data_IF_652645343337
#
_entry.id   IF_652645343337
#
_cell.length_a   1.000
_cell.length_b   1.000
_cell.length_c   1.000
_cell.angle_alpha   90.00
_cell.angle_beta   90.00
_cell.angle_gamma   90.00
#
_symmetry.space_group_name_H-M   'P 1'
#
loop_
_entity.id
_entity.type
_entity.pdbx_description
1 polymer ?
#
# COMPACT_ATOMS: atom_id res chain seq x y z
N UNK A 1 2.44 -25.30 2.15
CA UNK A 1 2.99 -25.54 3.75
C UNK A 1 3.80 -26.20 3.62
N UNK A 2 4.30 -27.72 2.68
CA UNK A 2 5.01 -28.57 2.80
C UNK A 2 6.98 -28.05 2.24
N UNK A 3 6.41 -26.86 1.12
CA UNK A 3 7.42 -26.30 0.52
C UNK A 3 8.21 -25.32 1.88
N UNK A 4 7.68 -24.43 2.92
CA UNK A 4 7.77 -23.73 3.54
C UNK A 4 8.70 -24.91 5.08
N UNK A 5 8.19 -25.86 5.43
CA UNK A 5 8.41 -26.61 6.36
C UNK A 5 9.35 -27.40 5.73
N UNK A 6 9.99 -27.83 4.32
CA UNK A 6 11.06 -28.61 3.87
C UNK A 6 11.89 -27.87 3.76
N UNK A 7 11.90 -25.85 3.85
CA UNK A 7 13.02 -24.95 3.72
C UNK A 7 13.60 -24.92 5.17
N UNK A 8 12.60 -24.88 5.91
CA UNK A 8 13.14 -24.55 7.57
C UNK A 8 13.40 -25.79 8.25
N UNK A 9 13.21 -27.00 7.40
CA UNK A 9 14.37 -28.40 7.57
C UNK A 9 15.39 -28.32 7.24
N UNK A 10 15.71 -27.58 6.17
CA UNK A 10 16.75 -27.43 5.65
C UNK A 10 17.21 -28.22 4.47
N UNK A 11 15.84 -28.91 4.03
CA UNK A 11 15.88 -30.07 3.23
C UNK A 11 15.19 -29.26 1.86
N UNK A 12 15.45 -27.70 1.46
CA UNK A 12 15.37 -27.22 0.28
C UNK A 12 15.92 -26.33 0.43
N UNK A 13 16.38 -25.45 -0.46
CA UNK A 13 17.00 -24.23 -0.65
C UNK A 13 16.04 -23.12 -1.60
N UNK A 14 16.47 -22.11 -1.13
CA UNK A 14 15.45 -21.19 -1.80
C UNK A 14 16.19 -20.70 -3.40
N UNK A 15 15.26 -20.54 -4.23
CA UNK A 15 15.61 -20.91 -6.18
C UNK A 15 14.40 -20.12 -6.69
N UNK A 16 14.90 -19.72 -7.80
CA UNK A 16 13.75 -18.76 -8.83
C UNK A 16 12.44 -19.60 -9.19
N UNK A 17 13.00 -20.86 -9.31
CA UNK A 17 11.83 -21.90 -9.66
C UNK A 17 10.92 -21.64 -8.54
N UNK A 18 11.31 -21.45 -6.90
CA UNK A 18 10.37 -21.96 -5.90
C UNK A 18 9.55 -20.80 -5.77
N UNK A 19 9.62 -19.48 -6.40
CA UNK A 19 9.37 -18.20 -6.55
C UNK A 19 8.42 -18.14 -7.46
N UNK A 20 8.40 -19.38 -8.56
CA UNK A 20 7.50 -18.48 -9.54
C UNK A 20 6.03 -19.87 -8.88
N UNK A 21 6.37 -20.92 -7.71
CA UNK A 21 4.77 -21.25 -7.45
C UNK A 21 4.58 -20.73 -5.97
N UNK A 22 5.17 -19.99 -5.48
CA UNK A 22 5.56 -19.18 -3.73
C UNK A 22 4.61 -17.84 -4.28
N UNK A 23 4.69 -17.09 -5.79
CA UNK A 23 3.91 -16.02 -5.84
C UNK A 23 2.48 -16.41 -6.62
N UNK A 24 2.14 -17.67 -6.85
CA UNK A 24 0.88 -18.24 -6.99
C UNK A 24 -0.06 -18.00 -6.00
N UNK A 25 0.51 -17.71 -4.73
CA UNK A 25 -0.52 -17.58 -3.80
C UNK A 25 -1.37 -16.72 -3.94
N UNK A 26 -2.84 -15.45 -3.90
CA UNK A 26 -3.11 -14.70 -4.03
C UNK A 26 -3.11 -13.93 -2.61
N UNK A 27 -2.75 -14.35 -1.11
CA UNK A 27 -2.57 -14.45 -0.17
C UNK A 27 -4.00 -13.72 0.52
N UNK A 28 -5.16 -14.79 0.02
CA UNK A 28 -5.94 -14.56 -0.08
C UNK A 28 -7.01 -14.76 1.20
N UNK A 29 -6.23 -15.20 2.29
CA UNK A 29 -5.83 -15.62 3.97
C UNK A 29 -7.09 -16.58 3.54
N UNK A 30 -7.60 -17.68 2.97
CA UNK A 30 -8.47 -18.44 3.02
C UNK A 30 -8.10 -19.79 4.02
N UNK A 31 -6.41 -19.94 3.67
CA UNK A 31 -5.76 -21.09 4.52
C UNK A 31 -5.39 -20.38 5.75
N UNK A 32 -5.65 -19.28 6.57
CA UNK A 32 -5.56 -18.85 7.60
C UNK A 32 -6.89 -19.03 8.41
N UNK A 33 -7.93 -18.88 7.68
CA UNK A 33 -9.33 -18.82 8.22
C UNK A 33 -9.96 -20.22 8.91
N UNK A 34 -8.49 -20.78 7.91
CA UNK A 34 -9.37 -22.65 7.43
C UNK A 34 -8.66 -23.11 8.86
N UNK A 35 -7.16 -22.53 9.20
CA UNK A 35 -6.22 -23.49 10.01
C UNK A 35 -7.00 -23.93 11.83
N UNK A 36 -7.06 -25.27 11.64
CA UNK A 36 -7.45 -25.85 12.94
C UNK A 36 -6.32 -25.16 14.52
N UNK A 37 -4.95 -24.72 13.74
CA UNK A 37 -4.12 -24.12 14.98
C UNK A 37 -3.76 -22.64 14.64
N UNK A 38 -4.92 -22.33 14.25
CA UNK A 38 -4.85 -20.45 14.20
C UNK A 38 -3.48 -20.06 13.30
N UNK A 39 -2.96 -20.64 12.56
CA UNK A 39 -1.56 -19.98 12.32
C UNK A 39 -1.96 -19.16 10.43
N UNK A 40 -1.47 -17.85 11.10
CA UNK A 40 -1.33 -16.85 10.00
C UNK A 40 -0.57 -17.20 8.88
N UNK A 41 -1.05 -18.06 8.00
CA UNK A 41 -0.40 -19.03 6.87
C UNK A 41 -0.19 -17.71 5.84
N UNK A 42 -0.59 -16.64 5.25
CA UNK A 42 -0.67 -15.18 4.99
C UNK A 42 0.48 -14.48 5.17
N UNK A 43 0.85 -14.28 5.92
CA UNK A 43 2.37 -13.65 7.17
C UNK A 43 3.08 -15.06 7.03
N UNK A 44 3.11 -16.17 6.78
CA UNK A 44 4.22 -16.75 6.20
C UNK A 44 4.52 -16.77 5.13
N UNK A 45 3.62 -16.80 4.07
CA UNK A 45 4.00 -16.79 2.66
C UNK A 45 4.34 -15.38 2.08
N UNK A 46 4.37 -14.11 3.08
CA UNK A 46 4.87 -12.67 2.34
C UNK A 46 6.21 -12.60 3.27
N UNK A 47 6.23 -13.63 4.46
CA UNK A 47 8.17 -13.71 4.79
C UNK A 47 9.02 -14.31 3.98
N UNK A 48 8.20 -15.59 3.85
CA UNK A 48 9.14 -16.20 2.40
C UNK A 48 9.28 -15.36 1.47
N UNK A 49 8.42 -14.57 1.04
CA UNK A 49 8.93 -14.07 -0.17
C UNK A 49 9.61 -13.13 0.08
N UNK A 50 9.29 -12.16 1.01
CA UNK A 50 10.62 -10.97 1.57
C UNK A 50 11.91 -12.19 1.58
N UNK A 51 12.15 -13.39 2.19
CA UNK A 51 13.62 -14.43 2.08
C UNK A 51 13.81 -14.60 0.51
N UNK A 52 13.04 -14.59 -0.23
CA UNK A 52 13.39 -15.03 -1.58
C UNK A 52 13.99 -13.85 -2.67
N UNK A 53 13.41 -12.36 -2.03
CA UNK A 53 13.60 -11.17 -2.63
C UNK A 53 15.74 -10.93 -2.61
N UNK A 54 15.40 -11.33 -0.92
CA UNK A 54 16.46 -11.38 -0.45
C UNK A 54 17.89 -12.03 -0.80
N UNK A 55 17.44 -13.29 -0.92
CA UNK A 55 18.50 -14.22 -1.86
C UNK A 55 18.62 -14.02 -3.22
N UNK A 56 17.87 -13.14 -3.98
CA UNK A 56 18.12 -12.63 -5.29
C UNK A 56 17.27 -13.86 -6.18
N UNK A 57 16.20 -14.32 -5.85
CA UNK A 57 15.50 -15.47 -6.36
C UNK A 57 13.91 -14.62 -6.27
N UNK A 58 13.64 -13.72 -6.13
CA UNK A 58 12.32 -12.90 -6.65
C UNK A 58 12.06 -13.08 -8.25
N UNK A 59 10.63 -12.81 -8.27
CA UNK A 59 10.67 -12.64 -9.57
C UNK A 59 11.30 -11.45 -10.17
N UNK A 60 11.86 -11.01 -11.68
CA UNK A 60 12.28 -10.33 -12.00
C UNK A 60 11.03 -8.74 -13.08
N UNK A 61 10.02 -9.80 -12.51
CA UNK A 61 8.57 -8.70 -13.20
C UNK A 61 8.50 -7.68 -12.25
N UNK A 62 8.54 -7.99 -10.96
CA UNK A 62 8.30 -6.79 -9.68
C UNK A 62 9.38 -5.87 -9.89
N UNK A 63 10.25 -6.15 -10.30
CA UNK A 63 11.44 -4.89 -9.78
C UNK A 63 10.98 -3.83 -10.70
N UNK A 64 10.63 -3.38 -11.52
CA UNK A 64 10.08 -2.49 -12.31
C UNK A 64 9.42 -1.17 -11.37
N UNK A 65 7.97 -2.16 -10.96
CA UNK A 65 7.00 -1.59 -10.58
C UNK A 65 7.60 -1.22 -8.94
N UNK A 66 8.55 -1.83 -8.07
CA UNK A 66 8.74 -1.57 -6.76
C UNK A 66 10.02 -0.22 -6.99
N UNK A 67 10.93 -0.38 -7.96
CA UNK A 67 11.54 0.85 -8.26
C UNK A 67 11.28 2.05 -8.45
N UNK A 68 9.94 2.07 -9.32
CA UNK A 68 8.65 2.98 -9.70
C UNK A 68 8.20 3.43 -8.64
N UNK A 69 7.32 2.79 -7.78
CA UNK A 69 7.04 2.80 -6.39
C UNK A 69 8.30 3.98 -5.29
N UNK A 70 9.37 3.61 -5.69
CA UNK A 70 10.39 4.79 -4.54
C UNK A 70 10.84 5.12 -5.15
N UNK A 71 11.12 5.73 -6.44
CA UNK A 71 11.52 7.24 -7.49
C UNK A 71 10.62 7.83 -7.44
N UNK A 72 9.42 7.43 -8.19
CA UNK A 72 7.99 8.11 -8.98
C UNK A 72 7.09 8.13 -7.74
N UNK A 73 7.02 7.42 -6.51
CA UNK A 73 6.38 7.52 -5.42
C UNK A 73 4.73 6.74 -5.91
N UNK A 74 4.64 5.87 -6.89
CA UNK A 74 3.50 5.27 -7.66
C UNK A 74 4.23 4.26 -8.08
N UNK A 75 3.47 2.71 -8.41
CA UNK A 75 4.09 1.80 -8.98
C UNK A 75 3.82 1.75 -11.13
N UNK A 76 2.97 2.87 -11.14
CA UNK A 76 2.93 2.84 -12.44
C UNK A 76 3.65 3.17 -13.82
N UNK A 77 4.88 3.54 -13.08
CA UNK A 77 6.10 4.53 -13.88
C UNK A 77 5.25 5.38 -14.56
N UNK A 78 4.73 6.44 -13.89
CA UNK A 78 3.50 8.03 -14.47
C UNK A 78 4.50 8.98 -13.29
N UNK A 79 4.11 9.94 -14.20
CA UNK A 79 4.42 11.47 -12.72
C UNK A 79 3.24 11.41 -11.95
N UNK A 80 4.09 11.73 -10.84
CA UNK A 80 3.28 11.88 -9.30
C UNK A 80 2.03 12.96 -9.49
N UNK A 81 2.84 14.15 -10.22
CA UNK A 81 2.04 15.39 -10.18
C UNK A 81 0.49 14.82 -10.85
N UNK A 82 0.61 14.12 -12.11
CA UNK A 82 -0.76 13.90 -12.07
C UNK A 82 -2.08 12.95 -11.41
N UNK A 83 -1.72 12.85 -9.75
CA UNK A 83 -2.39 12.41 -9.07
C UNK A 83 -3.21 13.90 -8.57
N UNK A 84 -3.21 14.79 -9.05
CA UNK A 84 -3.86 16.16 -8.56
C UNK A 84 -4.79 15.85 -9.95
N UNK A 85 -4.57 15.67 -11.00
CA UNK A 85 -5.55 16.03 -12.19
C UNK A 85 -7.07 15.71 -11.79
N UNK A 86 -7.45 14.28 -10.97
CA UNK A 86 -8.92 14.21 -11.13
C UNK A 86 -9.76 15.24 -10.62
N UNK A 87 -8.88 15.91 -9.17
CA UNK A 87 -9.97 17.45 -8.96
C UNK A 87 -9.99 18.19 -9.53
N UNK A 88 -9.46 18.42 -10.75
CA UNK A 88 -9.92 19.31 -12.49
C UNK A 88 -11.69 19.28 -12.51
N UNK A 89 -12.28 17.85 -12.24
CA UNK A 89 -13.42 17.29 -12.20
C UNK A 89 -14.50 17.23 -11.24
N UNK A 90 -14.06 18.25 -10.01
CA UNK A 90 -15.35 18.34 -8.98
C UNK A 90 -15.52 19.86 -9.44
N UNK A 91 -16.83 20.23 -8.86
CA UNK A 91 -16.87 21.70 -8.97
C UNK A 91 -17.20 22.12 -7.11
N UNK A 92 -15.55 21.77 -6.60
CA UNK A 92 -15.26 22.18 -5.61
C UNK A 92 -13.69 22.17 -5.25
N UNK A 93 -13.24 22.86 -4.47
CA UNK A 93 -11.53 22.67 -3.74
C UNK A 93 -11.58 21.93 -2.71
N UNK A 94 -10.69 21.56 -2.72
CA UNK A 94 -10.24 20.24 -1.67
C UNK A 94 -8.89 20.83 -1.00
N UNK A 95 -8.31 20.71 0.12
CA UNK A 95 -7.80 21.03 0.62
C UNK A 95 -6.47 20.18 0.38
N UNK A 96 -5.23 20.62 0.71
CA UNK A 96 -3.82 20.11 0.00
C UNK A 96 -3.35 20.10 1.43
N UNK A 97 -3.40 18.57 2.35
CA UNK A 97 -2.79 18.41 3.15
C UNK A 97 -1.27 18.33 3.37
N UNK A 98 -0.47 19.25 2.26
CA UNK A 98 0.73 19.37 2.45
C UNK A 98 1.06 21.20 3.09
N UNK A 99 0.14 21.59 3.34
CA UNK A 99 -0.06 23.21 3.17
C UNK A 99 -1.12 23.28 3.52
N UNK A 100 -2.52 22.85 3.96
CA UNK A 100 -3.45 23.46 4.48
C UNK A 100 -3.48 21.87 6.05
N UNK A 101 -4.35 22.42 6.96
CA UNK A 101 -4.70 21.59 8.03
C UNK A 101 -6.16 21.22 7.70
N UNK A 102 -6.53 20.00 8.26
CA UNK A 102 -7.77 19.31 7.79
C UNK A 102 -7.95 17.92 8.59
N UNK A 103 -8.74 17.99 9.72
CA UNK A 103 -8.79 16.61 10.69
C UNK A 103 -8.81 15.59 9.88
N UNK A 104 -9.15 15.40 9.07
CA UNK A 104 -9.27 14.19 7.95
C UNK A 104 -8.19 13.75 6.42
N UNK A 105 -7.88 13.32 6.36
CA UNK A 105 -7.02 13.11 5.00
C UNK A 105 -8.00 12.06 4.35
N UNK A 106 -7.92 12.77 3.11
CA UNK A 106 -8.36 10.92 2.29
C UNK A 106 -7.24 10.91 1.11
N UNK A 107 -6.88 9.56 1.98
CA UNK A 107 -5.32 8.76 1.02
C UNK A 107 -6.36 8.45 -0.43
N UNK A 108 -5.92 8.70 -1.40
CA UNK A 108 -6.55 8.36 -2.60
C UNK A 108 -6.13 7.16 -3.48
N UNK A 109 -4.67 6.96 -3.00
CA UNK A 109 -4.18 5.97 -3.37
C UNK A 109 -3.66 6.17 -5.18
N UNK A 110 -2.85 5.13 -6.01
CA UNK A 110 -2.45 5.30 -7.02
C UNK A 110 -3.41 4.99 -8.27
N UNK A 111 -4.03 3.78 -7.88
CA UNK A 111 -5.02 3.57 -9.19
C UNK A 111 -6.24 4.11 -9.39
N UNK A 112 -7.09 5.03 -8.46
CA UNK A 112 -8.11 5.54 -8.58
C UNK A 112 -7.82 7.19 -8.71
N UNK A 113 -6.42 7.75 -8.28
CA UNK A 113 -6.10 9.07 -8.87
C UNK A 113 -5.33 8.74 -10.34
N UNK A 114 -4.56 8.04 -10.99
CA UNK A 114 -3.37 7.98 -12.17
C UNK A 114 -4.45 7.28 -12.80
N UNK A 115 -5.45 6.19 -12.81
CA UNK A 115 -6.08 5.38 -13.93
C UNK A 115 -7.42 6.01 -14.11
N UNK A 116 -7.52 6.55 -15.88
CA UNK A 116 -8.70 7.46 -15.72
C UNK A 116 -9.98 6.45 -15.65
N UNK A 117 -10.20 5.51 -15.80
CA UNK A 117 -11.71 4.77 -16.08
C UNK A 117 -11.46 4.07 -14.83
N UNK A 118 -10.73 4.63 -13.20
CA UNK A 118 -11.26 4.63 -11.66
C UNK A 118 -11.55 5.77 -11.33
N UNK A 119 -10.70 6.90 -11.58
CA UNK A 119 -11.02 8.03 -11.26
C UNK A 119 -12.37 8.53 -10.71
N UNK A 120 -13.62 7.90 -11.25
CA UNK A 120 -14.41 8.26 -11.25
C UNK A 120 -14.77 7.61 -9.23
N UNK A 121 -13.99 6.84 -8.66
CA UNK A 121 -14.15 6.36 -7.40
C UNK A 121 -13.45 7.68 -6.54
N UNK A 122 -12.51 8.02 -6.87
CA UNK A 122 -11.77 9.21 -6.06
C UNK A 122 -12.70 10.70 -6.09
N UNK A 123 -13.51 10.75 -7.04
CA UNK A 123 -14.26 11.87 -7.36
C UNK A 123 -15.58 11.67 -6.47
N UNK A 124 -16.20 10.39 -6.62
CA UNK A 124 -17.52 10.37 -5.76
C UNK A 124 -17.53 10.10 -4.31
N UNK A 125 -16.06 9.44 -3.91
CA UNK A 125 -15.63 9.15 -2.47
C UNK A 125 -15.55 10.65 -2.32
N UNK A 126 -14.69 12.01 -2.57
CA UNK A 126 -14.82 13.15 -2.58
C UNK A 126 -15.85 13.89 -2.76
N UNK A 127 -16.99 13.63 -3.26
CA UNK A 127 -18.39 14.26 -3.10
C UNK A 127 -18.98 13.46 -1.83
N UNK A 128 -19.10 12.67 -1.40
CA UNK A 128 -20.00 11.61 -0.53
C UNK A 128 -19.06 12.55 0.75
N UNK A 129 -17.95 12.66 0.70
CA UNK A 129 -16.93 13.38 2.26
C UNK A 129 -17.66 14.77 2.33
N UNK A 130 -17.66 15.44 1.09
CA UNK A 130 -18.67 16.67 1.06
C UNK A 130 -19.92 17.25 1.10
N UNK A 131 -20.52 16.37 0.81
CA UNK A 131 -21.98 15.94 0.93
C UNK A 131 -22.59 15.59 2.79
N UNK A 132 -21.84 14.73 3.51
CA UNK A 132 -21.68 14.23 4.43
C UNK A 132 -20.91 15.92 5.71
N UNK A 133 -20.57 16.99 4.93
CA UNK A 133 -19.67 18.44 5.62
C UNK A 133 -18.37 17.76 6.29
N UNK A 134 -17.67 16.57 5.81
CA UNK A 134 -16.57 16.38 6.54
C UNK A 134 -15.33 17.35 5.96
N UNK A 135 -14.54 17.99 7.14
CA UNK A 135 -13.76 18.97 6.67
C UNK A 135 -12.24 18.05 6.41
N UNK A 136 -12.02 17.43 5.20
CA UNK A 136 -10.63 16.75 4.13
C UNK A 136 -9.92 17.41 3.34
N UNK A 137 -8.89 16.91 3.60
CA UNK A 137 -7.87 16.80 2.64
C UNK A 137 -6.85 15.81 2.25
N UNK A 138 -6.50 16.27 0.74
CA UNK A 138 -5.62 14.84 0.00
C UNK A 138 -3.95 15.87 -0.01
N UNK A 139 -3.29 14.42 -0.14
CA UNK A 139 -1.81 14.80 -0.89
C UNK A 139 -1.58 15.35 -1.51
N UNK A 140 -2.25 14.90 -3.04
CA UNK A 140 -2.46 15.08 -4.47
C UNK A 140 -1.33 14.96 -4.92
N UNK A 141 -0.30 15.70 -5.72
CA UNK A 141 0.90 15.39 -6.50
C UNK A 141 2.06 14.91 -4.92
N UNK A 142 1.65 15.09 -4.20
CA UNK A 142 2.44 14.81 -2.65
C UNK A 142 2.77 13.39 -2.18
N UNK A 143 1.30 12.76 -2.56
CA UNK A 143 0.76 11.73 -1.85
C UNK A 143 1.71 10.55 -2.32
N UNK A 144 2.09 9.88 -1.81
CA UNK A 144 3.08 8.69 -1.64
C UNK A 144 2.67 7.47 -1.94
N UNK A 145 2.99 6.95 -2.34
CA UNK A 145 1.97 5.10 -2.42
C UNK A 145 2.59 4.38 -1.08
N UNK A 146 1.25 3.78 -1.00
CA UNK A 146 1.09 2.96 0.22
C UNK A 146 1.79 2.31 0.26
N UNK A 147 2.69 1.49 -0.36
CA UNK A 147 4.09 0.42 -0.08
C UNK A 147 3.20 -0.74 -0.80
N UNK A 148 1.94 -1.05 -0.76
CA UNK A 148 1.68 -2.28 -0.95
C UNK A 148 2.25 -3.52 -1.89
N UNK A 149 2.96 -3.04 -2.91
CA UNK A 149 3.15 -3.59 -3.95
C UNK A 149 4.25 -4.13 -3.61
N UNK A 150 5.42 -3.37 -2.53
CA UNK A 150 6.85 -4.09 -2.21
C UNK A 150 6.55 -5.15 -1.04
N UNK A 151 5.52 -4.41 -0.19
CA UNK A 151 5.11 -5.41 0.85
C UNK A 151 4.51 -6.86 0.25
N UNK A 152 3.91 -6.98 -0.69
CA UNK A 152 3.00 -8.43 -1.26
C UNK A 152 4.15 -9.15 -2.19
N UNK A 153 5.06 -8.36 -2.63
CA UNK A 153 5.86 -8.78 -3.66
C UNK A 153 7.36 -9.37 -3.03
N UNK A 154 7.21 -8.91 -1.43
CA UNK A 154 8.51 -9.54 -0.91
C UNK A 154 9.93 -8.17 -0.40
N UNK A 155 9.93 -6.96 -1.50
CA UNK A 155 10.52 -5.97 -1.64
C UNK A 155 10.34 -5.38 -0.10
N UNK A 156 11.21 -5.20 1.08
CA UNK A 156 10.92 -4.93 2.71
C UNK A 156 11.88 -3.47 2.36
N UNK A 157 12.88 -3.23 1.71
CA UNK A 157 13.62 -2.19 1.20
C UNK A 157 12.50 -1.19 0.76
N UNK A 158 12.23 -1.69 -0.71
CA UNK A 158 11.55 -0.75 -1.08
C UNK A 158 9.90 0.23 -0.34
N UNK A 159 9.38 -1.27 0.17
CA UNK A 159 8.38 -1.32 1.33
C UNK A 159 8.58 0.21 2.22
N UNK A 160 9.79 -0.51 2.84
CA UNK A 160 9.92 1.08 4.10
C UNK A 160 10.64 2.05 3.64
N UNK A 161 11.02 2.10 2.61
CA UNK A 161 11.47 3.47 1.85
C UNK A 161 10.10 4.16 2.17
N UNK A 162 8.90 3.74 1.46
CA UNK A 162 7.90 4.69 0.90
C UNK A 162 7.28 5.07 2.31
N UNK A 163 7.22 4.01 3.21
CA UNK A 163 6.68 3.32 4.57
C UNK A 163 7.05 4.89 5.66
N UNK A 164 8.50 4.93 5.53
CA UNK A 164 8.90 6.01 6.36
C UNK A 164 8.34 7.69 5.43
N UNK A 165 8.24 7.91 4.75
CA UNK A 165 7.59 9.28 3.73
C UNK A 165 6.25 8.82 4.30
N UNK A 166 5.84 7.87 3.87
CA UNK A 166 4.39 8.73 4.65
C UNK A 166 3.99 8.65 6.02
N UNK A 167 4.79 7.71 6.77
CA UNK A 167 5.08 8.65 8.45
C UNK A 167 4.99 10.20 8.56
N UNK A 168 5.85 10.62 7.85
CA UNK A 168 6.64 11.65 7.95
C UNK A 168 5.36 13.09 7.32
N UNK A 169 5.13 12.37 5.88
CA UNK A 169 3.87 12.75 5.51
C UNK A 169 2.47 13.57 6.59
N UNK A 170 2.05 12.11 7.06
CA UNK A 170 1.47 12.04 8.00
C UNK A 170 1.48 12.79 9.48
N UNK A 171 2.92 12.94 9.73
CA UNK A 171 3.10 13.20 11.31
C UNK A 171 3.09 15.05 10.77
N UNK A 172 3.83 15.54 9.91
CA UNK A 172 3.81 16.99 9.21
C UNK A 172 2.34 17.60 9.17
N UNK A 173 1.08 16.47 8.16
CA UNK A 173 0.02 16.78 8.17
C UNK A 173 -0.75 17.34 9.09
N UNK A 174 -0.77 16.60 10.04
CA UNK A 174 -1.75 16.47 12.00
C UNK A 174 -2.84 15.91 11.41
N UNK A 175 -3.01 15.17 10.40
CA UNK A 175 -4.58 14.60 10.88
C UNK A 175 -4.64 13.64 11.74
N UNK A 176 -6.27 13.52 12.07
CA UNK A 176 -6.33 12.35 13.09
C UNK A 176 -7.16 11.55 12.50
N UNK A 177 -7.84 11.52 11.10
CA UNK A 177 -8.33 10.32 10.38
C UNK A 177 -7.80 9.97 9.05
N UNK A 178 -7.43 8.55 8.62
CA UNK A 178 -7.59 8.78 6.91
C UNK A 178 -8.24 7.58 6.67
N UNK A 179 -9.03 8.35 5.58
CA UNK A 179 -10.02 7.53 4.75
C UNK A 179 -9.21 7.16 3.67
N UNK A 180 -9.75 5.47 3.31
CA UNK A 180 -9.76 5.29 1.83
C UNK A 180 -10.16 4.36 0.97
N UNK A 181 -10.68 4.61 -0.42
CA UNK A 181 -11.76 3.53 -0.96
C UNK A 181 -10.63 2.48 -1.47
N UNK A 182 -9.67 2.39 -1.59
CA UNK A 182 -8.96 1.27 -1.86
C UNK A 182 -8.40 0.08 -0.84
N UNK A 183 -8.83 -1.00 -0.82
CA UNK A 183 -8.69 -2.07 0.61
C UNK A 183 -7.18 -2.31 0.47
N UNK A 184 -6.82 -2.23 -0.59
CA UNK A 184 -5.23 -2.51 -0.70
C UNK A 184 -4.76 -1.79 -0.13
N UNK A 185 -4.94 -0.02 0.15
CA UNK A 185 -4.08 0.82 1.14
C UNK A 185 -4.97 0.81 2.33
N UNK A 186 -6.36 0.32 2.22
CA UNK A 186 -6.17 0.28 3.96
C UNK A 186 -6.08 -1.09 4.85
N UNK A 187 -6.03 -1.81 4.05
CA UNK A 187 -4.80 -3.17 4.76
C UNK A 187 -3.49 -2.64 5.02
N UNK A 188 -2.55 -1.71 3.97
CA UNK A 188 -1.33 -1.22 4.13
C UNK A 188 -1.29 -0.55 5.66
N UNK A 189 -2.26 0.58 5.49
CA UNK A 189 -2.35 1.67 6.38
C UNK A 189 -2.98 0.85 7.49
N UNK A 190 -3.44 -0.04 7.83
CA UNK A 190 -4.51 -0.17 9.04
C UNK A 190 -3.52 -1.26 9.25
N UNK A 191 -2.87 -2.35 9.09
CA UNK A 191 -2.07 -3.70 9.15
C UNK A 191 -0.35 -3.08 9.45
N UNK A 192 -0.09 -3.28 7.87
CA UNK A 192 1.15 -3.31 7.54
C UNK A 192 1.93 -1.76 8.33
N UNK A 193 1.11 -1.17 8.85
CA UNK A 193 1.91 0.33 9.21
C UNK A 193 1.32 0.48 11.15
N UNK A 194 0.77 -0.44 11.67
CA UNK A 194 0.27 -0.39 12.71
C UNK A 194 1.28 0.01 13.83
N UNK A 195 2.53 0.21 13.88
CA UNK A 195 3.41 0.54 14.90
C UNK A 195 3.54 2.42 14.55
N UNK A 196 2.84 2.65 13.10
CA UNK A 196 3.02 4.24 12.96
C UNK A 196 2.13 4.56 12.81
N UNK A 197 0.81 4.50 12.82
CA UNK A 197 -0.64 4.71 12.75
C UNK A 197 -0.88 5.02 14.48
N UNK A 198 -0.10 3.72 15.22
CA UNK A 198 -0.46 3.93 16.55
C UNK A 198 0.48 5.00 17.32
N UNK A 199 2.01 5.18 17.11
CA UNK A 199 2.76 6.34 17.45
C UNK A 199 1.99 7.77 17.23
N UNK A 200 1.56 8.04 16.13
CA UNK A 200 0.48 9.32 15.59
C UNK A 200 -0.66 9.46 16.02
N UNK A 201 -1.54 8.21 16.81
CA UNK A 201 -2.43 8.20 17.38
C UNK A 201 -3.77 8.43 16.28
N UNK A 202 -3.25 8.11 14.81
CA UNK A 202 -4.43 8.01 13.30
C UNK A 202 -5.49 6.85 13.48
N UNK A 203 -6.78 7.56 13.39
CA UNK A 203 -7.28 5.99 13.00
C UNK A 203 -7.38 6.10 11.08
N UNK A 204 -7.64 5.02 11.03
CA UNK A 204 -7.73 4.00 9.26
C UNK A 204 -8.98 3.38 9.57
#
# INVERSE_FOLDING_TARGET
>A
MQIIRSLWQGKLELSKDMAEVIYQCPTCNACSEACAYDMDNAAIYEALRAELIDAGCGLEAHVPMNRAMVELLNPYQRDNKEKKNWIEKLDFNVKNAYSEKADVLYFVGCTAALTPDIQAVAINTAKVLRKLGVDFSIFGEHEVCCGSVGKRTGDMKAFNSVAVKNYELFKKSGVNIIITSCAGCYRTLKVDYADFIEDLEIKV
#
